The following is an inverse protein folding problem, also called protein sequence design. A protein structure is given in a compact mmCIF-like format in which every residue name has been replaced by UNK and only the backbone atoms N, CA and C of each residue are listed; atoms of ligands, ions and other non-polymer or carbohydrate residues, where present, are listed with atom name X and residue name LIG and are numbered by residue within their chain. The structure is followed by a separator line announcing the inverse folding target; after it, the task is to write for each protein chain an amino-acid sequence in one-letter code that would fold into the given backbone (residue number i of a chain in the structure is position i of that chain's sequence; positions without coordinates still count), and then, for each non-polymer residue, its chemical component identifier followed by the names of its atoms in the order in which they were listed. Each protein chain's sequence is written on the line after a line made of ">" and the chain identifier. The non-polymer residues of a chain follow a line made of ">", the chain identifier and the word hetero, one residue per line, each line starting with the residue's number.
data_IF_993413451428
#
_entry.id   IF_993413451428
#
_cell.length_a   1.000
_cell.length_b   1.000
_cell.length_c   1.000
_cell.angle_alpha   90.00
_cell.angle_beta   90.00
_cell.angle_gamma   90.00
#
_symmetry.space_group_name_H-M   'P 1'
#
loop_
_entity.id
_entity.type
_entity.pdbx_description
1 polymer ?
#
# COMPACT_ATOMS: atom_id res chain seq x y z
N UNK A 1 3.41 25.10 13.74
CA UNK A 1 4.39 24.25 13.29
C UNK A 1 4.29 23.20 14.15
N UNK A 2 3.71 22.28 13.21
CA UNK A 2 3.08 21.13 13.69
C UNK A 2 3.60 19.94 12.94
N UNK A 3 4.35 18.84 13.73
CA UNK A 3 5.70 18.01 12.76
C UNK A 3 4.36 16.97 11.87
N UNK A 4 4.72 17.00 10.90
CA UNK A 4 4.40 15.66 9.87
C UNK A 4 4.92 14.54 10.51
N UNK A 5 4.85 12.86 11.36
CA UNK A 5 5.26 12.16 11.22
C UNK A 5 4.53 11.28 10.81
N UNK A 6 3.78 11.10 10.17
CA UNK A 6 3.00 10.55 9.38
C UNK A 6 3.70 9.92 8.33
N UNK A 7 4.05 8.64 8.06
CA UNK A 7 4.28 8.03 7.18
C UNK A 7 3.12 7.99 6.49
N UNK A 8 3.41 8.77 5.38
CA UNK A 8 2.38 9.16 4.18
C UNK A 8 2.19 7.85 3.54
N UNK A 9 1.52 7.16 3.86
CA UNK A 9 0.88 5.70 3.13
C UNK A 9 0.14 6.62 1.74
N UNK A 10 0.99 6.55 0.74
CA UNK A 10 -0.10 6.95 -0.50
C UNK A 10 -0.75 6.12 -0.90
N UNK A 11 -1.61 5.28 -0.14
CA UNK A 11 -2.49 4.62 -0.92
C UNK A 11 -3.29 5.35 -2.10
N UNK A 12 -3.51 4.40 -2.97
CA UNK A 12 -4.31 4.73 -4.10
C UNK A 12 -5.77 5.70 -4.44
N UNK A 13 -5.68 6.36 -4.22
CA UNK A 13 -6.77 7.26 -4.81
C UNK A 13 -6.55 7.25 -6.86
N UNK A 14 -6.93 6.10 -7.72
CA UNK A 14 -6.84 6.00 -8.60
C UNK A 14 -7.54 7.20 -9.63
N UNK A 15 -6.92 8.13 -9.35
CA UNK A 15 -7.16 9.34 -9.96
C UNK A 15 -7.61 9.93 -11.48
N UNK A 16 -8.82 9.13 -11.71
CA UNK A 16 -9.30 10.52 -12.42
C UNK A 16 -8.84 11.72 -13.34
N UNK A 17 -8.30 11.62 -14.44
CA UNK A 17 -8.54 13.28 -15.31
C UNK A 17 -9.38 13.96 -14.87
N UNK A 18 -8.56 15.05 -14.59
CA UNK A 18 -9.73 16.58 -14.36
C UNK A 18 -9.90 17.04 -16.07
N UNK A 19 -10.92 17.06 -16.38
CA UNK A 19 -11.15 18.11 -17.53
C UNK A 19 -10.94 18.98 -17.73
N UNK A 20 -10.38 19.86 -18.38
CA UNK A 20 -10.13 20.91 -18.01
C UNK A 20 -11.22 22.18 -18.69
N UNK A 21 -11.84 21.38 -19.65
CA UNK A 21 -13.28 21.70 -20.51
C UNK A 21 -14.71 22.02 -19.90
N UNK A 22 -14.50 21.08 -18.65
CA UNK A 22 -16.33 20.85 -18.39
C UNK A 22 -16.58 22.15 -17.17
N UNK A 23 -17.95 22.66 -16.88
CA UNK A 23 -18.16 23.30 -15.61
C UNK A 23 -18.22 22.08 -14.49
N UNK A 24 -17.26 21.92 -13.95
CA UNK A 24 -17.22 21.10 -12.73
C UNK A 24 -16.18 19.95 -12.70
N UNK A 25 -16.26 19.58 -12.01
CA UNK A 25 -14.74 18.02 -11.15
C UNK A 25 -15.39 16.77 -11.76
N UNK A 26 -14.66 16.89 -13.10
CA UNK A 26 -14.89 15.42 -13.82
C UNK A 26 -13.85 14.65 -14.10
N UNK A 27 -13.82 13.21 -13.58
CA UNK A 27 -12.82 12.25 -13.03
C UNK A 27 -13.11 11.22 -14.02
N UNK A 28 -12.06 10.86 -15.01
CA UNK A 28 -11.75 9.61 -15.53
C UNK A 28 -11.04 8.52 -14.77
N UNK A 29 -12.01 7.56 -14.59
CA UNK A 29 -10.49 6.58 -13.98
C UNK A 29 -10.68 5.52 -15.09
N UNK A 30 -9.45 4.67 -14.63
CA UNK A 30 -8.96 3.52 -15.49
C UNK A 30 -9.83 2.23 -15.82
N UNK A 31 -10.49 1.87 -14.81
CA UNK A 31 -11.35 1.05 -14.40
C UNK A 31 -13.04 1.34 -14.57
N UNK A 32 -13.32 3.18 -15.02
CA UNK A 32 -14.75 3.58 -15.00
C UNK A 32 -14.82 4.12 -13.88
N UNK A 33 -16.25 4.26 -13.55
CA UNK A 33 -17.08 5.61 -13.25
C UNK A 33 -17.11 5.28 -11.53
N UNK A 34 -17.18 3.75 -11.55
CA UNK A 34 -17.37 3.04 -10.51
C UNK A 34 -16.05 2.59 -9.43
N UNK A 35 -14.70 2.88 -9.91
CA UNK A 35 -13.72 3.10 -9.32
C UNK A 35 -13.29 4.16 -9.02
N UNK A 36 -14.18 5.44 -9.28
CA UNK A 36 -13.76 6.77 -9.10
C UNK A 36 -14.63 6.90 -8.26
N UNK A 37 -16.02 6.48 -7.90
CA UNK A 37 -16.97 6.47 -6.83
C UNK A 37 -15.89 5.80 -5.81
N UNK A 38 -15.83 4.43 -6.04
CA UNK A 38 -14.80 3.84 -4.62
C UNK A 38 -14.00 5.32 -4.16
N UNK A 39 -13.21 5.59 -4.78
CA UNK A 39 -11.85 6.39 -4.58
C UNK A 39 -12.99 7.88 -3.60
N UNK A 40 -13.72 8.45 -4.18
CA UNK A 40 -14.67 9.21 -3.46
C UNK A 40 -14.91 8.93 -1.53
N UNK A 41 -15.26 7.60 -2.09
CA UNK A 41 -15.92 6.88 -0.70
C UNK A 41 -14.76 6.74 -0.16
N UNK A 42 -13.55 6.24 -0.19
CA UNK A 42 -12.07 6.18 0.41
C UNK A 42 -12.22 7.73 1.18
N UNK A 43 -12.04 8.81 0.17
CA UNK A 43 -11.51 10.13 0.71
C UNK A 43 -12.83 10.34 1.92
N UNK A 44 -13.54 10.23 1.65
CA UNK A 44 -14.75 10.86 2.50
C UNK A 44 -14.62 9.89 3.86
N UNK A 45 -14.45 8.61 3.95
CA UNK A 45 -13.94 7.39 4.97
C UNK A 45 -12.70 8.43 5.73
N UNK A 46 -11.51 8.48 4.93
CA UNK A 46 -10.55 9.28 5.85
C UNK A 46 -10.58 10.49 6.21
N UNK A 47 -11.15 11.54 5.85
CA UNK A 47 -11.76 12.75 6.13
C UNK A 47 -13.02 12.50 7.68
N UNK A 48 -13.34 11.52 7.89
CA UNK A 48 -14.75 11.74 8.55
C UNK A 48 -13.90 10.93 9.68
N UNK A 49 -13.42 9.80 9.62
CA UNK A 49 -12.96 9.45 10.68
C UNK A 49 -12.04 10.12 11.31
N UNK A 50 -10.96 11.36 10.65
CA UNK A 50 -9.75 11.62 11.11
C UNK A 50 -9.03 10.94 11.77
N UNK A 51 -8.68 10.20 11.51
CA UNK A 51 -8.23 8.92 12.12
C UNK A 51 -7.05 7.64 11.17
N UNK A 52 -6.10 7.66 11.20
CA UNK A 52 -5.27 6.87 10.52
C UNK A 52 -5.49 5.28 10.20
N UNK A 53 -5.61 4.42 11.90
CA UNK A 53 -5.95 3.25 11.96
C UNK A 53 -7.36 2.86 11.81
N UNK A 54 -8.51 3.94 11.49
CA UNK A 54 -9.78 3.38 11.33
C UNK A 54 -9.93 3.58 9.88
N UNK A 55 -9.11 4.41 9.45
CA UNK A 55 -8.93 4.59 7.67
C UNK A 55 -8.29 3.68 6.63
N UNK A 56 -7.14 3.18 7.43
CA UNK A 56 -6.93 2.28 6.71
C UNK A 56 -7.38 0.65 6.81
N UNK A 57 -7.89 0.48 8.08
CA UNK A 57 -8.87 -0.90 8.00
C UNK A 57 -10.27 -0.68 7.27
N UNK A 58 -10.71 0.74 7.05
CA UNK A 58 -11.97 0.68 6.60
C UNK A 58 -11.19 0.59 4.93
N UNK A 59 -10.82 1.27 4.23
CA UNK A 59 -9.67 1.21 3.21
C UNK A 59 -9.08 0.09 2.41
N UNK A 60 -8.36 -0.74 3.40
CA UNK A 60 -7.68 -2.18 3.29
C UNK A 60 -9.01 -3.14 3.41
N UNK A 61 -10.10 -2.96 3.88
CA UNK A 61 -11.32 -3.92 3.86
C UNK A 61 -12.14 -3.46 2.68
N UNK A 62 -11.94 -2.79 1.78
CA UNK A 62 -12.51 -2.31 0.30
C UNK A 62 -11.80 -2.69 -0.11
N UNK A 63 -10.58 -2.74 0.02
CA UNK A 63 -9.50 -3.14 -1.93
C UNK A 63 -9.31 -4.78 -1.31
N UNK A 64 -9.39 -5.37 -0.24
CA UNK A 64 -9.40 -6.69 -0.06
C UNK A 64 -10.93 -7.41 -0.93
N UNK A 65 -12.13 -6.78 -1.16
CA UNK A 65 -13.47 -6.90 -1.35
C UNK A 65 -13.27 -7.54 -2.83
N UNK A 66 -14.11 -8.60 -3.62
CA UNK A 66 -14.06 -8.47 -5.10
C UNK A 66 -14.51 -7.17 -5.84
N UNK A 67 -15.58 -6.87 -5.25
CA UNK A 67 -16.32 -5.38 -5.59
C UNK A 67 -15.88 -4.56 -4.39
N UNK A 68 -14.68 -3.52 -4.88
CA UNK A 68 -14.41 -2.60 -3.85
C UNK A 68 -15.00 -1.27 -3.69
N UNK A 69 -15.82 -1.09 -5.42
CA UNK A 69 -16.54 0.07 -5.09
C UNK A 69 -18.03 -0.36 -4.06
N UNK A 70 -18.35 -1.58 -3.95
CA UNK A 70 -20.05 -1.91 -3.35
C UNK A 70 -19.32 -2.12 -1.92
N UNK A 71 -18.62 -2.30 -1.22
CA UNK A 71 -18.02 -3.05 -0.20
C UNK A 71 -18.08 -2.04 0.64
N UNK A 72 -18.19 -0.63 1.04
CA UNK A 72 -18.22 0.46 1.56
C UNK A 72 -19.49 0.40 3.30
N UNK A 73 -20.56 -0.16 3.00
CA UNK A 73 -20.95 -0.39 4.30
C UNK A 73 -20.33 -1.33 5.21
N UNK A 74 -20.32 -2.68 4.50
CA UNK A 74 -19.73 -3.78 5.01
C UNK A 74 -18.50 -3.39 5.78
N UNK A 75 -17.73 -3.01 5.09
CA UNK A 75 -16.55 -2.70 5.80
C UNK A 75 -16.64 -1.36 6.86
N UNK A 76 -17.32 -0.47 6.47
CA UNK A 76 -17.52 0.78 8.04
C UNK A 76 -18.55 -0.18 9.15
N UNK A 77 -19.32 -0.94 8.76
CA UNK A 77 -19.70 -2.01 9.43
C UNK A 77 -19.38 -2.54 10.64
N UNK A 78 -18.19 -3.47 9.60
CA UNK A 78 -17.30 -4.04 10.25
C UNK A 78 -15.87 -3.64 11.38
N UNK A 79 -16.02 -2.16 11.11
CA UNK A 79 -15.14 -1.20 12.26
C UNK A 79 -16.15 -0.09 12.90
N UNK A 80 -17.60 -0.54 12.97
CA UNK A 80 -18.29 -0.06 14.15
C UNK A 80 -18.70 1.65 13.64
N UNK A 81 -18.27 1.91 12.78
CA UNK A 81 -18.53 3.07 11.76
C UNK A 81 -20.18 3.29 11.04
N UNK A 82 -20.53 4.66 10.92
CA UNK A 82 -21.59 4.94 10.39
C UNK A 82 -21.84 4.58 8.66
N UNK A 83 -22.00 4.04 7.94
CA UNK A 83 -21.90 4.37 6.34
C UNK A 83 -22.43 5.54 5.83
N UNK A 84 -24.04 5.65 6.62
CA UNK A 84 -24.45 7.01 6.11
C UNK A 84 -24.39 8.27 5.94
N UNK A 85 -22.65 8.52 6.77
CA UNK A 85 -22.33 9.64 6.76
C UNK A 85 -20.90 9.71 5.66
N UNK A 86 -20.85 8.50 5.33
CA UNK A 86 -19.41 8.68 4.20
C UNK A 86 -19.85 8.59 3.24
N UNK A 87 -21.19 7.70 2.56
CA UNK A 87 -22.22 7.55 1.93
C UNK A 87 -22.83 8.89 1.26
N UNK A 88 -23.33 9.73 2.40
CA UNK A 88 -23.48 11.01 2.27
C UNK A 88 -22.57 12.27 2.01
N UNK A 89 -21.47 12.08 2.44
CA UNK A 89 -20.54 12.76 1.85
C UNK A 89 -19.83 12.48 0.22
N UNK A 90 -20.88 10.95 -0.10
CA UNK A 90 -19.31 10.49 -1.74
C UNK A 90 -20.22 10.82 -2.38
N UNK A 91 -21.69 11.23 -2.38
CA UNK A 91 -22.75 11.26 -3.48
C UNK A 91 -22.70 13.42 -3.53
N UNK A 92 -21.86 14.16 -2.28
CA UNK A 92 -22.17 15.52 -1.72
C UNK A 92 -21.04 15.83 -2.47
N UNK A 93 -20.82 17.47 -3.12
CA UNK A 93 -19.99 18.11 -3.52
C UNK A 93 -18.84 18.36 -2.84
N UNK A 94 -18.61 17.51 -1.33
CA UNK A 94 -17.64 17.75 -0.65
C UNK A 94 -16.66 16.47 -0.37
N UNK A 95 -17.51 15.21 -1.26
CA UNK A 95 -16.40 14.71 -2.04
C UNK A 95 -15.45 14.58 -2.81
N UNK A 96 -15.67 15.28 -3.85
CA UNK A 96 -15.85 15.54 -5.03
C UNK A 96 -14.44 16.67 -4.78
N UNK A 97 -14.29 17.50 -3.76
CA UNK A 97 -13.47 18.42 -3.38
C UNK A 97 -12.30 17.39 -2.58
N UNK A 98 -12.92 16.57 -1.58
CA UNK A 98 -11.59 16.04 -0.81
C UNK A 98 -11.12 14.72 -1.71
N UNK A 99 -11.30 13.99 -2.99
CA UNK A 99 -10.84 13.62 -4.65
C UNK A 99 -9.90 14.57 -4.82
N UNK A 100 -10.97 16.21 -5.14
CA UNK A 100 -9.68 17.00 -5.93
C UNK A 100 -8.47 17.27 -5.54
N UNK A 101 -8.37 17.52 -3.93
CA UNK A 101 -7.25 17.21 -2.72
C UNK A 101 -6.29 16.30 -2.88
N UNK A 102 -7.06 14.95 -3.17
CA UNK A 102 -6.27 14.10 -3.35
C UNK A 102 -5.59 14.12 -4.88
N UNK A 103 -5.93 14.23 -5.85
CA UNK A 103 -5.59 14.63 -6.81
C UNK A 103 -4.40 15.46 -7.32
N UNK A 104 -4.40 16.62 -6.67
CA UNK A 104 -3.32 17.76 -6.78
C UNK A 104 -2.46 17.08 -5.89
N UNK A 105 -2.48 16.47 -4.67
CA UNK A 105 -1.04 15.30 -4.53
C UNK A 105 -0.66 14.70 -5.02
N UNK A 106 -1.23 14.02 -5.65
CA UNK A 106 -0.86 12.95 -6.64
C UNK A 106 -0.32 13.32 -8.21
N UNK A 107 -0.44 14.41 -8.72
CA UNK A 107 -0.37 14.84 -9.54
C UNK A 107 1.11 16.03 -9.21
N UNK A 108 1.54 16.66 -7.99
CA UNK A 108 2.42 17.18 -7.64
C UNK A 108 4.02 16.27 -6.54
N UNK A 109 3.31 14.80 -6.74
CA UNK A 109 4.88 13.99 -6.68
C UNK A 109 5.62 14.19 -7.48
N UNK A 110 6.67 14.44 -6.70
CA UNK A 110 7.71 14.19 -7.47
C UNK A 110 9.03 13.15 -7.22
N UNK A 111 9.53 12.17 -8.12
CA UNK A 111 9.35 12.44 -9.36
C UNK A 111 7.91 12.04 -9.87
N UNK A 112 7.69 12.55 -10.94
CA UNK A 112 6.02 12.12 -11.47
C UNK A 112 5.77 10.71 -11.21
N UNK A 113 4.73 10.09 -10.87
CA UNK A 113 4.15 9.23 -10.99
C UNK A 113 3.87 8.61 -12.68
N UNK A 114 4.28 7.33 -12.70
CA UNK A 114 3.81 6.79 -14.17
C UNK A 114 3.10 4.94 -14.11
N UNK A 115 3.22 4.59 -12.98
CA UNK A 115 2.43 3.83 -13.04
C UNK A 115 1.96 3.42 -11.05
N UNK A 116 1.12 2.88 -10.66
CA UNK A 116 0.66 2.47 -9.59
C UNK A 116 0.28 0.82 -9.09
N UNK A 117 0.76 0.53 -7.84
CA UNK A 117 1.44 1.31 -6.34
C UNK A 117 2.21 2.58 -7.21
N UNK A 118 2.20 3.96 -6.12
CA UNK A 118 3.94 4.40 -6.29
C UNK A 118 4.16 4.70 -4.61
N UNK A 119 5.02 4.34 -4.28
CA UNK A 119 5.60 4.21 -2.63
C UNK A 119 6.77 5.60 -2.16
N UNK A 120 6.12 6.23 -1.43
CA UNK A 120 6.75 7.29 -1.11
C UNK A 120 7.37 7.31 0.43
N UNK A 121 8.38 7.11 0.81
CA UNK A 121 8.81 7.08 2.35
C UNK A 121 9.78 8.83 2.73
N UNK A 122 9.29 9.54 3.37
CA UNK A 122 9.54 11.02 3.92
C UNK A 122 9.72 11.32 3.41
N UNK A 123 8.86 11.30 2.00
CA UNK A 123 8.93 12.30 1.26
C UNK A 123 9.56 11.98 -0.14
N UNK A 124 10.55 10.95 -0.33
CA UNK A 124 11.06 10.29 -1.36
C UNK A 124 10.66 8.91 -2.16
N UNK A 125 10.79 9.15 -3.47
CA UNK A 125 10.86 7.51 -3.78
C UNK A 125 11.54 7.40 -4.78
N UNK A 126 12.17 5.86 -4.66
CA UNK A 126 13.31 5.59 -5.77
C UNK A 126 12.78 3.99 -6.18
N UNK A 127 13.34 3.82 -7.47
CA UNK A 127 13.30 2.29 -7.73
C UNK A 127 13.60 0.75 -6.32
N UNK A 128 14.31 1.19 -5.61
CA UNK A 128 14.92 0.57 -4.71
C UNK A 128 13.77 0.51 -3.08
N UNK A 129 13.43 1.94 -2.32
CA UNK A 129 12.28 1.86 -1.64
C UNK A 129 10.93 1.49 -2.49
N UNK A 130 10.21 1.37 -3.81
CA UNK A 130 9.58 1.05 -4.45
C UNK A 130 9.26 -0.65 -4.56
N UNK A 131 11.18 -1.37 -4.50
CA UNK A 131 11.29 -2.83 -4.70
C UNK A 131 10.77 -3.42 -3.54
N UNK A 132 11.54 -2.82 -2.32
CA UNK A 132 12.00 -3.26 -0.89
C UNK A 132 10.46 -3.36 -0.47
N UNK A 133 9.36 -1.84 -0.46
CA UNK A 133 8.52 -1.88 0.18
C UNK A 133 7.40 -2.66 -0.31
N UNK A 134 7.46 -3.00 -1.61
CA UNK A 134 6.55 -4.29 -2.15
C UNK A 134 6.39 -5.68 -1.83
N UNK A 135 7.33 -5.68 -1.40
CA UNK A 135 8.16 -7.17 -0.48
C UNK A 135 7.88 -6.74 1.18
N UNK A 136 8.55 -5.83 1.68
CA UNK A 136 8.78 -5.50 2.94
C UNK A 136 8.65 -4.50 3.26
N UNK A 137 7.34 -3.70 3.71
CA UNK A 137 7.36 -2.44 4.09
C UNK A 137 7.70 -2.02 5.36
N UNK A 138 7.60 -3.22 6.35
CA UNK A 138 7.94 -2.99 7.43
C UNK A 138 9.47 -2.60 7.65
N UNK A 139 10.47 -3.47 7.20
CA UNK A 139 12.08 -3.19 7.21
C UNK A 139 12.25 -1.78 6.57
N UNK A 140 11.35 -1.42 5.47
CA UNK A 140 11.99 -0.02 4.60
C UNK A 140 11.44 1.26 5.75
N UNK A 141 10.53 1.05 6.45
CA UNK A 141 9.92 2.03 7.61
C UNK A 141 10.77 1.80 8.98
N UNK A 142 10.84 1.03 8.94
CA UNK A 142 12.23 0.58 10.00
C UNK A 142 13.65 0.98 9.95
N UNK A 143 13.98 1.17 8.40
CA UNK A 143 14.99 1.85 8.51
C UNK A 143 15.28 3.47 7.73
N UNK A 144 14.25 3.37 7.71
CA UNK A 144 13.77 5.09 7.28
C UNK A 144 13.40 5.88 8.89
N UNK A 145 13.31 5.32 9.75
CA UNK A 145 12.87 5.74 11.18
C UNK A 145 14.00 5.87 11.91
N UNK A 146 14.67 6.71 12.47
CA UNK A 146 15.76 6.96 13.68
C UNK A 146 15.85 6.07 14.97
N UNK A 147 16.76 5.70 15.37
CA UNK A 147 16.52 4.63 15.93
C UNK A 147 16.23 4.47 17.57
N UNK A 148 16.27 6.00 17.99
CA UNK A 148 15.47 6.36 18.89
C UNK A 148 13.79 6.85 18.62
N UNK A 149 12.79 6.20 17.89
CA UNK A 149 12.02 6.32 17.89
C UNK A 149 11.33 5.52 16.28
N UNK A 150 12.30 4.23 16.68
CA UNK A 150 12.04 2.80 16.19
C UNK A 150 10.52 2.30 17.23
N UNK A 151 9.74 1.56 16.68
CA UNK A 151 8.41 1.08 17.28
C UNK A 151 8.88 -0.28 17.63
N UNK A 152 8.61 -0.87 18.96
CA UNK A 152 8.81 -2.39 19.68
C UNK A 152 8.56 -3.27 18.37
N UNK A 153 8.20 -3.23 16.81
CA UNK A 153 7.93 -4.28 15.69
C UNK A 153 8.95 -4.03 15.17
N UNK A 154 9.89 -2.54 14.67
CA UNK A 154 11.31 -2.59 14.21
C UNK A 154 12.44 -3.74 14.74
N UNK A 155 12.38 -4.12 16.46
CA UNK A 155 13.23 -4.55 17.30
C UNK A 155 13.13 -5.87 17.10
N UNK A 156 11.38 -6.48 16.98
CA UNK A 156 11.06 -7.70 17.00
C UNK A 156 11.49 -8.20 15.91
N UNK A 157 10.77 -7.62 14.72
CA UNK A 157 11.43 -7.96 13.18
C UNK A 157 12.92 -8.43 13.09
N UNK A 158 13.64 -7.55 13.26
CA UNK A 158 15.20 -7.24 13.34
C UNK A 158 15.33 -8.69 13.70
N UNK A 159 15.37 -9.38 15.36
CA UNK A 159 15.76 -10.24 15.92
C UNK A 159 15.40 -11.35 15.04
N UNK A 160 13.62 -11.53 15.13
CA UNK A 160 13.55 -12.56 14.13
C UNK A 160 14.31 -12.95 12.55
N UNK A 161 14.69 -12.10 11.76
CA UNK A 161 15.57 -12.04 10.79
C UNK A 161 16.95 -12.59 11.42
N UNK A 162 17.31 -11.74 12.50
CA UNK A 162 18.45 -12.53 12.88
C UNK A 162 19.03 -14.23 13.20
N UNK A 163 17.36 -14.55 14.10
CA UNK A 163 16.75 -15.70 14.28
C UNK A 163 17.01 -17.04 13.03
N UNK A 164 16.36 -16.22 11.88
CA UNK A 164 16.23 -17.11 10.55
C UNK A 164 17.92 -17.07 9.80
N UNK A 165 18.48 -16.04 9.81
CA UNK A 165 19.90 -16.29 9.27
C UNK A 165 20.53 -17.16 10.21
N UNK A 166 20.41 -17.51 11.24
CA UNK A 166 21.36 -18.56 12.25
C UNK A 166 20.80 -19.98 12.19
N UNK A 167 19.49 -19.73 11.79
CA UNK A 167 18.80 -21.69 11.29
C UNK A 167 19.57 -21.68 9.74
N UNK A 168 19.36 -20.27 9.11
CA UNK A 168 19.47 -20.69 7.51
C UNK A 168 21.31 -21.24 7.57
N UNK A 169 22.05 -20.78 8.59
CA UNK A 169 23.36 -21.20 8.48
C UNK A 169 23.50 -22.65 9.00
N UNK A 170 22.93 -22.85 9.86
CA UNK A 170 22.81 -24.20 10.84
C UNK A 170 22.55 -25.21 9.83
N UNK A 171 20.98 -24.90 9.08
CA UNK A 171 20.52 -25.95 7.94
C UNK A 171 21.67 -25.98 6.81
N UNK A 172 22.60 -24.69 6.56
CA UNK A 172 23.41 -24.97 5.11
C UNK A 172 24.76 -25.94 5.50
N UNK A 173 25.17 -25.66 7.25
CA UNK A 173 26.23 -26.85 7.52
C UNK A 173 25.68 -28.08 7.58
N UNK A 174 24.93 -28.33 8.52
CA UNK A 174 24.33 -29.84 8.01
C UNK A 174 24.30 -30.29 6.59
N UNK A 175 23.58 -29.38 5.66
CA UNK A 175 23.88 -30.00 4.36
C UNK A 175 25.04 -30.34 3.81
N UNK A 176 26.00 -29.30 3.91
CA UNK A 176 27.09 -28.90 3.65
C UNK A 176 28.49 -30.17 4.36
N UNK A 177 27.63 -30.95 5.22
CA UNK A 177 28.51 -32.35 5.74
C UNK A 177 27.78 -33.43 5.13
N UNK A 178 27.21 -33.48 4.12
CA UNK A 178 26.52 -34.74 3.22
C UNK A 178 27.26 -34.61 1.91
N UNK A 179 27.57 -33.37 1.67
CA UNK A 179 28.51 -33.96 0.29
C UNK A 179 29.91 -35.09 -0.29
N UNK A 180 29.38 -36.09 -0.14
CA UNK A 180 30.24 -36.92 -0.81
C UNK A 180 30.78 -36.63 -2.35
N UNK A 181 32.01 -36.57 -2.59
CA UNK A 181 32.09 -36.39 -3.68
C UNK A 181 31.34 -36.72 -5.16
N UNK A 182 30.96 -36.07 -6.34
CA UNK A 182 30.26 -36.38 -7.28
C UNK A 182 30.92 -37.46 -8.45
N UNK A 183 30.61 -38.91 -8.09
CA UNK A 183 30.42 -39.45 -9.64
C UNK A 183 29.60 -39.23 -10.23
N UNK A 184 30.20 -39.30 -11.71
CA UNK A 184 29.23 -38.84 -12.76
C UNK A 184 28.07 -39.58 -13.23
N UNK A 185 26.98 -38.51 -12.99
CA UNK A 185 25.78 -39.27 -13.60
C UNK A 185 25.19 -38.15 -14.50
N UNK A 186 24.93 -38.24 -15.59
CA UNK A 186 24.36 -37.54 -16.73
C UNK A 186 23.11 -36.92 -16.17
N UNK A 187 22.31 -36.28 -15.29
CA UNK A 187 20.60 -35.71 -15.14
C UNK A 187 20.44 -34.58 -16.06
N UNK A 188 19.07 -34.52 -16.59
CA UNK A 188 19.10 -33.87 -17.31
C UNK A 188 18.16 -31.93 -17.26
N UNK A 189 18.53 -31.30 -18.20
CA UNK A 189 18.09 -29.84 -18.21
C UNK A 189 16.81 -29.47 -17.46
N UNK A 190 16.60 -28.57 -16.70
CA UNK A 190 15.52 -27.98 -15.83
C UNK A 190 14.43 -27.03 -16.76
N UNK A 191 14.79 -27.34 -18.05
CA UNK A 191 14.36 -26.98 -19.37
C UNK A 191 12.56 -27.35 -19.72
N UNK A 192 12.87 -28.78 -19.58
CA UNK A 192 11.84 -29.51 -19.79
C UNK A 192 10.41 -29.41 -18.67
N UNK A 193 10.25 -28.46 -17.89
CA UNK A 193 9.32 -29.18 -16.82
C UNK A 193 7.90 -27.77 -16.76
N UNK A 194 8.15 -26.72 -17.83
CA UNK A 194 6.87 -25.85 -17.96
C UNK A 194 6.38 -25.73 -19.26
N UNK A 195 5.25 -26.46 -20.15
CA UNK A 195 4.51 -26.06 -20.63
C UNK A 195 2.94 -25.71 -20.02
#
# INVERSE_FOLDING_TARGET
>A
MAGDGSANLVERFELGHRREEEPGYHYSCQHGPEECFGNVVQSCAAHIFNDTILSLAFITCMSLAQRPQEAGEECARGIARNWDAIQRCAHGGKGLRLQDQMSERTWNLDPPHHYVPWIVVNGEHTDDIQAMAQTDLLQVVCDATPDGRKPPPCFEDMERRRALQKLSASVEERLGDGAAQPGAAAGRSLKDVWL
#
